data_IF_532611611768
#
_entry.id   IF_532611611768
#
_cell.length_a   1.000
_cell.length_b   1.000
_cell.length_c   1.000
_cell.angle_alpha   90.00
_cell.angle_beta   90.00
_cell.angle_gamma   90.00
#
_symmetry.space_group_name_H-M   'P 1'
#
loop_
_entity.id
_entity.type
_entity.pdbx_description
1 polymer ?
#
# COMPACT_ATOMS: atom_id res chain seq x y z
N UNK A 1 21.25 0.15 -28.48
CA UNK A 1 19.92 -0.12 -28.96
C UNK A 1 19.74 1.30 -29.76
N UNK A 2 20.06 1.96 -30.66
CA UNK A 2 19.40 2.77 -31.03
C UNK A 2 17.97 3.92 -30.91
N UNK A 3 17.52 4.73 -30.75
CA UNK A 3 16.59 5.29 -30.91
C UNK A 3 15.35 5.27 -32.13
N UNK A 4 14.21 4.73 -31.23
CA UNK A 4 13.56 4.53 -31.98
C UNK A 4 12.05 5.75 -32.05
N UNK A 5 11.73 6.15 -33.10
CA UNK A 5 10.81 7.50 -33.02
C UNK A 5 9.36 7.22 -33.66
N UNK A 6 9.31 6.08 -34.43
CA UNK A 6 8.42 5.26 -34.83
C UNK A 6 7.91 3.64 -34.21
N UNK A 7 6.45 3.93 -33.84
CA UNK A 7 6.30 2.48 -33.55
C UNK A 7 4.73 2.68 -34.25
N UNK A 8 4.82 1.35 -35.35
CA UNK A 8 3.60 0.93 -35.64
C UNK A 8 3.04 0.09 -35.19
N UNK A 9 1.75 0.11 -34.90
CA UNK A 9 0.39 -0.81 -34.65
C UNK A 9 -0.41 -1.21 -35.25
N UNK A 10 -0.19 -2.64 -35.75
CA UNK A 10 -1.13 -3.27 -36.55
C UNK A 10 -2.12 -4.09 -35.79
N UNK A 11 -3.33 -2.73 -35.87
CA UNK A 11 -4.62 -3.26 -34.97
C UNK A 11 -5.80 -4.28 -35.87
N UNK A 12 -5.20 -5.05 -36.88
CA UNK A 12 -5.82 -6.25 -37.87
C UNK A 12 -5.06 -7.45 -37.69
N UNK A 13 -3.71 -7.35 -36.49
CA UNK A 13 -3.26 -8.66 -36.51
C UNK A 13 -3.73 -8.96 -34.99
N UNK A 14 -3.85 -10.52 -34.75
CA UNK A 14 -4.48 -11.19 -33.62
C UNK A 14 -3.28 -11.18 -32.66
N UNK A 15 -1.82 -10.39 -32.55
CA UNK A 15 -1.01 -10.41 -31.85
C UNK A 15 -1.23 -8.34 -31.05
N UNK A 16 -2.21 -8.06 -31.61
CA UNK A 16 -2.33 -6.49 -31.23
C UNK A 16 -3.65 -6.53 -30.77
N UNK A 17 -3.82 -6.65 -29.12
CA UNK A 17 -5.33 -6.29 -28.66
C UNK A 17 -5.22 -4.66 -28.34
N UNK A 18 -6.61 -4.03 -28.81
CA UNK A 18 -6.70 -2.96 -28.34
C UNK A 18 -6.58 -2.70 -26.45
N UNK A 19 -6.89 -3.59 -26.13
CA UNK A 19 -6.94 -3.53 -24.80
C UNK A 19 -5.49 -3.16 -23.70
N UNK A 20 -4.81 -3.10 -24.66
CA UNK A 20 -3.32 -3.49 -24.33
C UNK A 20 -2.68 -2.46 -25.06
N UNK A 21 -3.00 -0.87 -25.06
CA UNK A 21 -3.20 0.29 -26.03
C UNK A 21 -2.15 0.97 -25.29
N UNK A 22 -2.32 0.99 -23.37
CA UNK A 22 -1.18 1.70 -22.54
C UNK A 22 0.09 1.36 -22.55
N UNK A 23 -0.13 -0.17 -21.97
CA UNK A 23 1.21 -1.41 -22.65
C UNK A 23 2.31 -0.50 -23.95
N UNK A 24 1.97 -0.45 -25.02
CA UNK A 24 2.21 -0.22 -26.20
C UNK A 24 2.69 1.46 -26.34
N UNK A 25 2.39 2.21 -26.16
CA UNK A 25 2.28 3.37 -25.86
C UNK A 25 3.49 3.90 -24.86
N UNK A 26 3.71 2.59 -23.78
CA UNK A 26 4.53 2.93 -22.68
C UNK A 26 5.81 2.46 -23.37
N UNK A 27 5.84 1.37 -23.96
CA UNK A 27 7.09 0.42 -24.66
C UNK A 27 7.53 1.45 -25.74
N UNK A 28 6.46 2.05 -26.47
CA UNK A 28 6.93 2.93 -27.76
C UNK A 28 7.62 4.29 -27.03
N UNK A 29 7.07 4.96 -25.93
CA UNK A 29 8.06 5.83 -25.09
C UNK A 29 9.08 5.68 -24.89
N UNK A 30 9.41 4.43 -23.75
CA UNK A 30 10.74 4.41 -23.57
C UNK A 30 11.42 3.95 -24.54
N UNK A 31 11.39 3.09 -25.71
CA UNK A 31 12.58 3.09 -26.67
C UNK A 31 12.52 4.42 -27.72
N UNK A 32 11.78 5.75 -27.40
CA UNK A 32 12.02 6.89 -27.59
C UNK A 32 12.85 7.58 -26.89
N UNK A 33 13.28 7.51 -25.81
CA UNK A 33 13.60 8.16 -24.62
C UNK A 33 15.62 8.04 -25.25
N UNK A 34 16.10 8.78 -24.77
CA UNK A 34 17.31 8.57 -25.03
C UNK A 34 18.65 8.14 -23.39
N UNK A 35 19.29 7.59 -23.87
CA UNK A 35 19.69 7.13 -22.66
C UNK A 35 20.43 7.99 -22.36
N UNK A 36 20.37 8.69 -21.37
CA UNK A 36 21.41 9.41 -20.25
C UNK A 36 22.07 8.46 -19.09
N UNK A 37 23.40 8.35 -19.52
CA UNK A 37 24.32 7.42 -18.52
C UNK A 37 24.46 7.79 -17.50
N UNK A 38 24.34 9.21 -17.28
CA UNK A 38 24.61 10.06 -15.81
C UNK A 38 23.33 10.07 -14.95
N UNK A 39 21.92 10.06 -15.77
CA UNK A 39 20.94 10.32 -14.93
C UNK A 39 20.14 8.83 -15.20
N UNK A 40 20.16 7.85 -15.50
CA UNK A 40 19.61 6.47 -15.66
C UNK A 40 18.61 6.17 -14.46
N UNK A 41 19.08 6.33 -13.06
CA UNK A 41 18.42 6.13 -12.01
C UNK A 41 16.93 6.95 -12.40
N UNK A 42 17.38 8.34 -12.38
CA UNK A 42 16.03 9.25 -12.01
C UNK A 42 15.43 9.03 -13.49
N UNK A 43 16.08 8.64 -14.48
CA UNK A 43 15.29 8.00 -15.65
C UNK A 43 14.19 7.23 -15.15
N UNK A 44 14.71 6.10 -14.69
CA UNK A 44 14.07 5.15 -14.51
C UNK A 44 12.69 5.22 -13.53
N UNK A 45 13.17 6.06 -12.55
CA UNK A 45 11.61 6.71 -11.92
C UNK A 45 10.99 7.27 -12.30
N UNK A 46 11.24 8.17 -13.21
CA UNK A 46 10.14 8.51 -14.04
C UNK A 46 9.41 8.11 -14.57
N UNK A 47 10.02 6.93 -15.55
CA UNK A 47 8.80 5.34 -15.58
C UNK A 47 8.68 4.87 -15.44
N UNK A 48 8.71 4.41 -13.67
CA UNK A 48 8.26 3.83 -12.85
C UNK A 48 6.96 4.43 -12.06
N UNK A 49 7.23 5.55 -12.52
CA UNK A 49 5.89 6.78 -11.81
C UNK A 49 5.03 6.62 -13.46
N UNK A 50 5.03 6.55 -14.51
CA UNK A 50 4.66 6.72 -15.35
C UNK A 50 4.25 5.40 -15.37
N UNK A 51 4.54 4.34 -15.56
CA UNK A 51 3.59 2.92 -15.15
C UNK A 51 2.73 3.25 -13.94
N UNK A 52 2.90 3.20 -13.29
CA UNK A 52 2.46 3.24 -11.96
C UNK A 52 0.96 4.17 -12.08
N UNK A 53 1.19 5.60 -13.45
CA UNK A 53 -0.11 6.32 -13.64
C UNK A 53 -0.82 5.54 -14.48
N UNK A 54 -0.10 5.03 -15.22
CA UNK A 54 -0.67 4.23 -16.63
C UNK A 54 -1.39 2.48 -16.19
N UNK A 55 -1.16 2.06 -14.99
CA UNK A 55 -1.46 0.63 -14.17
C UNK A 55 -0.79 -0.47 -14.93
N UNK A 56 0.50 -0.20 -15.43
CA UNK A 56 0.91 -1.08 -16.35
C UNK A 56 2.11 -1.90 -15.40
N UNK A 57 1.80 -3.15 -14.04
CA UNK A 57 2.62 -3.22 -13.85
C UNK A 57 3.44 -4.53 -14.49
N UNK A 58 3.16 -4.86 -15.46
CA UNK A 58 3.89 -5.84 -15.85
C UNK A 58 5.12 -4.79 -16.81
N UNK A 59 4.63 -3.72 -17.64
CA UNK A 59 5.49 -2.52 -18.36
C UNK A 59 6.89 -2.42 -17.09
N UNK A 60 6.28 -2.12 -15.99
CA UNK A 60 7.15 -1.73 -14.65
C UNK A 60 8.11 -2.71 -14.42
N UNK A 61 7.92 -3.86 -14.32
CA UNK A 61 8.47 -4.88 -14.60
C UNK A 61 9.26 -5.26 -15.45
N UNK A 62 9.27 -5.22 -16.64
CA UNK A 62 10.28 -5.67 -17.82
C UNK A 62 11.17 -4.66 -18.40
N UNK A 63 10.19 -3.02 -18.12
CA UNK A 63 10.90 -2.22 -19.13
C UNK A 63 11.77 -1.03 -17.61
N UNK A 64 11.55 -1.44 -16.41
CA UNK A 64 12.24 -0.37 -15.06
C UNK A 64 12.99 -1.94 -14.32
N UNK A 65 12.09 -2.40 -13.73
CA UNK A 65 12.92 -3.49 -13.21
C UNK A 65 14.13 -4.71 -13.53
N UNK A 66 13.68 -5.21 -14.14
CA UNK A 66 14.42 -6.55 -15.35
C UNK A 66 15.53 -5.74 -16.10
N UNK A 67 15.66 -4.11 -16.58
CA UNK A 67 16.31 -3.19 -17.18
C UNK A 67 17.68 -3.28 -16.37
N UNK A 68 17.35 -2.92 -15.23
CA UNK A 68 18.25 -2.91 -14.35
C UNK A 68 19.36 -3.60 -14.42
N UNK A 69 21.11 -3.57 -15.16
CA UNK A 69 21.77 -4.38 -15.33
C UNK A 69 22.47 -4.61 -13.27
N UNK A 70 21.86 -3.34 -12.67
CA UNK A 70 22.67 -3.08 -11.30
C UNK A 70 21.83 -4.50 -10.28
N UNK A 71 21.24 -4.27 -10.44
CA UNK A 71 19.73 -4.98 -9.93
C UNK A 71 20.12 -4.02 -8.06
N UNK A 72 20.19 -3.08 -7.75
CA UNK A 72 20.24 -2.27 -7.15
C UNK A 72 18.93 -0.83 -7.17
N UNK A 73 18.55 -0.89 -8.23
CA UNK A 73 17.06 0.13 -8.23
C UNK A 73 16.46 -0.36 -6.99
N UNK A 74 15.74 0.74 -6.43
CA UNK A 74 15.69 0.82 -5.04
C UNK A 74 14.24 2.06 -5.70
N UNK A 75 12.97 1.39 -5.24
CA UNK A 75 11.48 1.92 -5.32
C UNK A 75 11.54 3.14 -4.24
N UNK A 76 11.39 4.35 -4.62
CA UNK A 76 11.53 5.73 -4.01
C UNK A 76 10.18 5.58 -2.75
N UNK A 77 10.37 5.80 -1.74
CA UNK A 77 9.20 5.81 -0.88
C UNK A 77 8.28 6.75 -0.85
N UNK A 78 8.11 7.75 -2.00
CA UNK A 78 6.77 8.36 -2.52
C UNK A 78 5.97 7.70 -3.36
N UNK A 79 6.53 6.87 -4.38
CA UNK A 79 5.81 6.11 -5.16
C UNK A 79 5.66 4.63 -4.56
N UNK A 80 5.60 4.35 -3.53
CA UNK A 80 5.28 3.33 -3.21
C UNK A 80 4.22 3.92 -2.19
N UNK A 81 4.21 5.00 -1.62
CA UNK A 81 3.19 6.08 -1.14
C UNK A 81 2.49 6.12 -2.15
N UNK A 82 2.01 6.04 -3.28
CA UNK A 82 1.31 6.49 -4.84
C UNK A 82 0.11 5.31 -4.97
N UNK A 83 1.00 3.77 -4.70
CA UNK A 83 0.68 2.15 -4.95
C UNK A 83 -0.28 2.09 -3.83
N UNK A 84 0.16 2.24 -2.47
CA UNK A 84 -1.03 1.65 -1.37
C UNK A 84 -1.85 3.08 -1.54
N UNK A 85 -2.20 4.30 -2.04
CA UNK A 85 -2.79 5.19 -1.61
C UNK A 85 -4.41 5.23 -2.80
N UNK A 86 -3.59 5.18 -4.54
CA UNK A 86 -4.41 5.03 -5.18
C UNK A 86 -4.96 3.92 -5.19
N UNK A 87 -6.59 3.63 -6.01
CA UNK A 87 -7.07 3.06 -6.48
C UNK A 87 -6.77 1.74 -7.09
N UNK A 88 -6.75 0.93 -6.94
CA UNK A 88 -6.37 -0.40 -8.22
C UNK A 88 -5.22 -0.39 -8.59
N UNK A 89 -4.41 -0.49 -7.24
CA UNK A 89 -2.81 -0.64 -7.23
C UNK A 89 -2.19 -1.26 -6.59
N UNK A 90 -2.91 -2.44 -6.20
CA UNK A 90 -2.46 -3.59 -5.76
C UNK A 90 -1.18 -4.32 -6.25
N UNK A 91 -1.62 -4.59 -7.73
CA UNK A 91 -0.21 -5.28 -8.14
C UNK A 91 1.37 -4.36 -8.33
N UNK A 92 0.77 -3.24 -8.15
CA UNK A 92 2.09 -2.26 -8.20
C UNK A 92 2.58 -2.69 -6.56
N UNK A 93 1.92 -2.75 -5.30
CA UNK A 93 2.14 -3.20 -4.07
C UNK A 93 2.87 -4.27 -3.77
N UNK A 94 2.26 -5.67 -4.57
CA UNK A 94 2.73 -6.51 -4.79
C UNK A 94 3.74 -7.09 -5.51
N UNK A 95 4.39 -5.97 -7.13
CA UNK A 95 5.42 -5.99 -7.42
C UNK A 95 7.27 -5.21 -6.25
N UNK A 96 6.75 -4.26 -5.71
CA UNK A 96 7.29 -3.55 -5.01
C UNK A 96 8.12 -4.30 -4.24
N UNK A 97 6.91 -4.97 -2.90
CA UNK A 97 7.43 -6.04 -2.09
C UNK A 97 8.55 -7.64 -2.46
N UNK A 98 8.27 -7.84 -3.99
CA UNK A 98 8.28 -8.50 -4.16
C UNK A 98 10.06 -8.51 -4.53
N UNK A 99 9.63 -6.95 -5.29
CA UNK A 99 11.55 -6.49 -5.50
C UNK A 99 12.38 -5.90 -4.09
N UNK A 100 11.58 -6.46 -2.53
CA UNK A 100 12.71 -6.45 -1.20
C UNK A 100 12.44 -5.01 -1.54
N UNK A 101 11.00 -4.33 -1.35
CA UNK A 101 10.93 -2.98 -0.71
C UNK A 101 10.57 -3.26 0.63
N UNK A 102 11.11 -2.36 1.34
CA UNK A 102 11.21 -2.59 2.86
C UNK A 102 10.06 -1.58 3.70
N UNK A 103 9.05 -2.20 3.98
CA UNK A 103 8.08 -1.73 4.54
C UNK A 103 8.69 -0.39 5.62
N UNK A 104 9.05 -1.26 7.00
CA UNK A 104 10.14 -0.52 8.39
C UNK A 104 10.26 0.81 7.85
N UNK A 105 11.46 0.41 6.82
CA UNK A 105 12.02 1.82 6.29
C UNK A 105 11.31 3.00 5.48
N UNK A 106 10.34 2.77 4.84
CA UNK A 106 9.31 3.58 4.65
C UNK A 106 7.76 4.27 5.92
N UNK A 107 7.55 3.45 6.69
CA UNK A 107 6.53 3.52 7.68
C UNK A 107 7.14 4.35 9.00
N UNK A 108 7.21 5.48 8.95
CA UNK A 108 7.20 6.71 10.07
C UNK A 108 6.57 6.64 10.66
N UNK A 109 6.07 7.25 12.02
CA UNK A 109 5.25 7.89 12.68
C UNK A 109 4.49 8.69 12.07
N UNK A 110 5.53 9.58 11.11
CA UNK A 110 4.91 10.89 10.41
C UNK A 110 4.10 10.57 8.82
N UNK A 111 4.67 9.56 8.43
CA UNK A 111 3.78 9.22 7.25
C UNK A 111 2.60 8.28 7.93
N UNK A 112 2.76 7.27 8.72
CA UNK A 112 1.52 6.43 9.18
C UNK A 112 0.54 7.58 9.28
N UNK A 113 0.54 8.51 9.96
CA UNK A 113 -0.85 9.93 10.59
C UNK A 113 -0.57 10.41 9.48
N UNK A 114 0.15 10.88 8.54
CA UNK A 114 -0.45 11.21 7.42
C UNK A 114 -1.29 10.58 6.39
N UNK A 115 -1.58 9.08 6.46
CA UNK A 115 -2.35 8.21 5.76
C UNK A 115 -2.95 8.42 6.41
N UNK A 116 -3.76 8.30 7.99
CA UNK A 116 -4.64 8.02 8.27
C UNK A 116 -5.35 9.21 8.24
N UNK A 117 -5.02 10.79 8.01
CA UNK A 117 -5.48 11.47 8.01
C UNK A 117 -5.73 12.05 6.73
N UNK A 118 -5.24 11.41 5.88
CA UNK A 118 -5.78 11.32 3.87
C UNK A 118 -7.35 10.64 3.71
N UNK A 119 -7.17 9.01 4.82
CA UNK A 119 -8.00 8.30 5.32
C UNK A 119 -9.36 9.38 5.87
N UNK A 120 -9.18 9.88 6.80
CA UNK A 120 -10.05 10.78 7.53
C UNK A 120 -11.20 11.58 6.50
N UNK A 121 -10.74 12.09 5.18
CA UNK A 121 -11.30 12.32 4.31
C UNK A 121 -12.60 11.25 3.64
N UNK A 122 -12.24 10.40 3.56
CA UNK A 122 -13.10 8.98 3.15
C UNK A 122 -13.88 8.63 4.22
N UNK A 123 -15.38 8.19 4.16
CA UNK A 123 -16.53 8.67 4.76
C UNK A 123 -16.56 7.41 5.64
N UNK A 124 -16.18 5.84 5.67
CA UNK A 124 -15.72 5.34 6.10
C UNK A 124 -15.07 5.64 7.27
N UNK A 125 -13.70 5.44 7.04
CA UNK A 125 -12.92 6.03 8.46
C UNK A 125 -13.08 6.88 9.22
N UNK A 126 -14.00 8.31 9.22
CA UNK A 126 -14.65 9.05 9.35
C UNK A 126 -16.00 8.75 10.19
N UNK A 127 -16.84 8.22 9.65
CA UNK A 127 -18.08 7.84 10.43
C UNK A 127 -17.72 6.60 11.32
N UNK A 128 -17.30 5.22 10.70
CA UNK A 128 -17.15 4.17 11.15
C UNK A 128 -16.17 4.43 12.63
N UNK A 129 -14.77 4.79 12.39
CA UNK A 129 -13.71 4.62 13.21
C UNK A 129 -13.75 5.52 14.01
N UNK A 130 -13.55 6.85 13.53
CA UNK A 130 -13.57 8.33 14.38
C UNK A 130 -14.63 9.00 15.01
N UNK A 131 -15.76 8.68 14.64
CA UNK A 131 -17.43 9.25 15.11
C UNK A 131 -17.72 8.53 15.90
N UNK A 132 -17.70 6.74 15.06
CA UNK A 132 -18.52 5.58 15.87
C UNK A 132 -17.57 4.91 17.01
N UNK A 133 -16.22 4.37 16.61
CA UNK A 133 -15.77 3.96 17.54
C UNK A 133 -15.19 4.63 18.78
N UNK A 134 -14.16 5.81 18.29
CA UNK A 134 -13.37 6.37 19.02
C UNK A 134 -14.09 7.59 19.51
N UNK A 135 -15.43 7.98 19.29
CA UNK A 135 -16.92 8.62 19.59
C UNK A 135 -15.83 10.40 19.38
N UNK A 136 -15.54 10.80 18.50
CA UNK A 136 -14.93 12.59 18.30
C UNK A 136 -15.87 12.67 16.94
N UNK A 137 -16.00 13.98 17.66
CA UNK A 137 -16.77 14.56 17.00
C UNK A 137 -16.48 15.22 15.41
N UNK A 138 -17.29 15.56 14.34
CA UNK A 138 -17.07 16.14 12.77
C UNK A 138 -15.47 16.90 13.16
N UNK A 139 -15.52 17.90 13.67
CA UNK A 139 -14.40 18.63 13.70
C UNK A 139 -13.51 18.66 14.76
N UNK A 140 -13.12 17.24 15.40
CA UNK A 140 -12.03 16.93 16.42
C UNK A 140 -10.72 16.87 14.70
N UNK A 141 -9.65 17.66 15.39
CA UNK A 141 -8.67 17.32 14.47
C UNK A 141 -7.90 16.36 15.69
N UNK A 142 -6.42 15.54 14.21
CA UNK A 142 -5.78 14.60 14.82
C UNK A 142 -4.76 15.45 15.82
N UNK A 143 -4.73 15.00 16.88
CA UNK A 143 -3.98 15.43 18.14
C UNK A 143 -2.35 15.07 17.76
N UNK A 144 -1.47 15.61 18.51
CA UNK A 144 0.05 15.47 18.24
C UNK A 144 0.32 13.88 18.26
N UNK A 145 -0.06 13.15 19.61
CA UNK A 145 0.27 11.62 19.83
C UNK A 145 -1.13 10.74 19.34
N UNK A 146 -1.52 11.07 17.96
CA UNK A 146 -2.36 10.23 17.60
C UNK A 146 -2.09 9.08 17.72
N UNK A 147 -0.89 8.48 16.93
CA UNK A 147 -0.64 6.86 17.14
C UNK A 147 -0.69 6.41 18.54
N UNK A 148 -0.04 6.45 19.61
CA UNK A 148 0.35 6.17 20.55
C UNK A 148 -1.03 6.23 21.94
N UNK A 149 -2.00 7.40 21.47
CA UNK A 149 -3.17 7.01 21.65
C UNK A 149 -4.44 6.37 20.81
N UNK A 150 -5.02 7.25 20.07
CA UNK A 150 -6.32 6.82 19.04
C UNK A 150 -6.49 6.32 18.39
N UNK A 151 -4.71 5.87 17.71
CA UNK A 151 -4.87 4.65 16.70
C UNK A 151 -4.82 3.19 18.01
N UNK A 152 -4.14 3.25 19.19
CA UNK A 152 -3.97 2.53 20.24
C UNK A 152 -5.02 1.75 20.37
N UNK A 153 -5.99 2.95 21.16
CA UNK A 153 -7.46 2.63 21.33
C UNK A 153 -8.31 2.46 20.28
N UNK A 154 -8.36 2.50 19.18
CA UNK A 154 -8.98 2.13 18.32
C UNK A 154 -8.70 0.36 18.17
N UNK A 155 -7.39 0.00 18.29
CA UNK A 155 -7.07 -1.17 17.68
C UNK A 155 -7.54 -2.18 19.10
N UNK A 156 -7.10 -1.51 20.63
CA UNK A 156 -7.92 -1.87 21.92
C UNK A 156 -9.31 -2.20 21.74
N UNK A 157 -9.91 -1.68 21.17
CA UNK A 157 -11.62 -1.64 20.91
C UNK A 157 -11.79 -3.02 20.21
N UNK A 158 -11.42 -3.05 19.19
CA UNK A 158 -11.06 -3.45 18.32
C UNK A 158 -11.10 -5.34 18.55
N UNK A 159 -9.50 -5.44 19.26
CA UNK A 159 -8.96 -6.84 19.35
C UNK A 159 -8.82 -7.17 20.58
N UNK A 160 -8.40 -6.21 21.56
CA UNK A 160 -8.25 -6.10 23.40
C UNK A 160 -6.22 -6.11 23.44
N UNK A 161 -6.09 -5.67 22.42
CA UNK A 161 -3.95 -5.41 22.29
C UNK A 161 -4.25 -3.86 22.68
N UNK A 162 -3.51 -3.83 23.66
CA UNK A 162 -3.18 -3.00 24.16
C UNK A 162 -1.76 -2.32 23.70
N UNK A 163 -1.51 -0.62 23.09
CA UNK A 163 -0.28 -0.32 23.01
C UNK A 163 1.01 -0.89 21.90
N UNK A 164 -0.16 -1.49 20.95
CA UNK A 164 0.52 -2.13 19.54
C UNK A 164 1.27 -1.01 18.92
N UNK A 165 0.82 -0.02 18.76
CA UNK A 165 1.86 0.88 18.25
C UNK A 165 2.48 1.78 18.80
N UNK A 166 4.12 1.85 18.68
CA UNK A 166 4.79 2.83 19.40
C UNK A 166 5.75 3.36 18.52
N UNK A 167 6.02 4.98 18.57
CA UNK A 167 5.96 5.63 17.42
C UNK A 167 7.62 5.93 17.44
N UNK A 168 7.79 5.86 19.06
CA UNK A 168 9.74 5.28 19.09
C UNK A 168 10.19 4.19 18.53
N UNK A 169 9.37 3.04 18.51
CA UNK A 169 9.96 1.97 18.39
C UNK A 169 9.77 1.89 16.35
N UNK A 170 8.34 2.46 16.21
CA UNK A 170 8.51 2.94 14.61
C UNK A 170 10.04 3.76 13.80
N UNK A 171 9.85 4.58 14.57
CA UNK A 171 11.25 5.90 14.58
C UNK A 171 12.79 4.73 14.78
N UNK A 172 13.12 4.12 15.39
CA UNK A 172 14.43 3.73 15.62
C UNK A 172 14.19 2.17 14.52
N UNK A 173 13.53 2.09 14.28
CA UNK A 173 13.29 0.80 13.53
C UNK A 173 13.55 1.71 11.89
N UNK A 174 12.65 2.65 11.65
CA UNK A 174 12.92 3.10 9.58
C UNK A 174 14.09 3.63 9.96
N UNK A 175 15.05 4.47 10.75
CA UNK A 175 15.87 4.53 11.13
C UNK A 175 17.65 3.73 10.92
N UNK A 176 16.71 2.48 11.01
CA UNK A 176 17.77 1.69 10.94
C UNK A 176 18.45 1.07 12.35
N UNK A 177 18.32 1.60 13.13
CA UNK A 177 18.70 1.04 14.32
C UNK A 177 18.52 -0.24 15.25
N UNK A 178 17.14 -0.59 14.83
CA UNK A 178 16.08 -1.80 15.17
C UNK A 178 16.03 -1.83 16.37
N UNK A 179 15.02 -2.21 16.87
CA UNK A 179 14.78 -2.34 18.32
C UNK A 179 15.17 -3.46 19.01
N UNK A 180 15.03 -4.71 17.91
CA UNK A 180 15.08 -6.12 17.59
C UNK A 180 16.13 -6.33 16.89
N UNK A 181 15.41 -6.67 15.55
CA UNK A 181 15.98 -7.14 14.25
C UNK A 181 15.28 -6.63 12.94
N UNK A 182 15.88 -6.69 12.01
CA UNK A 182 15.12 -6.21 10.96
C UNK A 182 14.05 -7.01 10.28
N UNK A 183 14.05 -8.41 10.37
CA UNK A 183 12.83 -8.84 10.33
C UNK A 183 11.52 -9.12 11.30
N UNK A 184 11.86 -8.22 12.00
CA UNK A 184 11.16 -7.99 13.64
C UNK A 184 10.48 -7.00 13.45
N UNK A 185 11.21 -5.96 12.35
CA UNK A 185 10.90 -4.64 12.30
C UNK A 185 9.94 -4.61 11.10
N UNK A 186 10.22 -5.78 10.31
CA UNK A 186 9.45 -5.16 8.41
C UNK A 186 7.83 -6.41 9.04
N UNK A 187 7.96 -6.96 9.89
CA UNK A 187 6.76 -7.70 10.25
C UNK A 187 5.46 -6.98 11.00
N UNK A 188 6.50 -6.26 11.91
CA UNK A 188 5.75 -5.18 12.57
C UNK A 188 5.06 -4.02 12.02
N UNK A 189 5.48 -3.50 11.01
CA UNK A 189 5.20 -2.37 9.92
C UNK A 189 4.63 -2.93 9.06
N UNK A 190 4.34 -4.23 8.60
CA UNK A 190 3.62 -4.68 7.88
C UNK A 190 1.89 -5.31 8.14
N UNK A 191 2.59 -5.21 9.49
CA UNK A 191 1.07 -5.85 10.50
C UNK A 191 0.50 -4.04 10.53
N UNK A 192 1.09 -3.26 11.12
CA UNK A 192 0.85 -2.04 11.40
C UNK A 192 -0.39 -1.39 9.81
N UNK A 193 0.62 -1.95 8.43
CA UNK A 193 0.21 -1.35 7.47
C UNK A 193 -1.36 -1.92 7.05
N UNK A 194 -1.26 -3.09 7.38
CA UNK A 194 -2.60 -4.27 7.34
C UNK A 194 -3.64 -3.40 7.94
N UNK A 195 -3.42 -3.04 9.41
CA UNK A 195 -4.56 -2.26 9.93
C UNK A 195 -4.73 -1.00 9.49
N UNK A 196 -3.89 -0.15 9.01
CA UNK A 196 -4.34 1.13 8.44
C UNK A 196 -5.38 0.85 7.17
N UNK A 197 -4.94 -0.31 6.47
CA UNK A 197 -5.90 -0.78 5.04
C UNK A 197 -7.19 -1.48 5.65
N UNK A 198 -7.11 -2.02 6.67
CA UNK A 198 -8.58 -2.15 7.25
C UNK A 198 -9.25 -1.40 7.57
N UNK A 199 -8.85 -0.69 8.70
CA UNK A 199 -9.51 1.07 9.39
C UNK A 199 -9.92 1.79 8.45
N UNK A 200 -9.37 1.79 6.91
CA UNK A 200 -9.34 2.59 5.83
C UNK A 200 -10.33 2.02 4.92
N UNK A 201 -11.11 1.09 5.07
CA UNK A 201 -11.54 -0.04 3.97
C UNK A 201 -11.34 -0.24 2.90
N UNK A 202 -10.08 -0.66 2.60
CA UNK A 202 -9.21 -0.94 1.39
C UNK A 202 -9.03 -2.74 1.81
N UNK A 203 -9.86 -3.71 1.63
CA UNK A 203 -10.10 -5.00 1.70
C UNK A 203 -9.31 -5.51 0.98
N UNK A 204 -8.93 -4.98 -0.81
CA UNK A 204 -7.87 -5.83 -1.99
C UNK A 204 -6.41 -5.29 -1.02
N UNK A 205 -6.27 -4.39 -0.73
CA UNK A 205 -4.92 -4.45 0.01
C UNK A 205 -5.25 -4.87 1.01
N UNK A 206 -5.32 -4.74 1.76
CA UNK A 206 -5.25 -5.51 2.79
C UNK A 206 -5.31 -7.23 2.75
N UNK A 207 -5.76 -8.02 2.06
CA UNK A 207 -5.55 -9.09 1.54
C UNK A 207 -4.10 -9.46 0.73
N UNK A 208 -3.80 -7.99 -0.09
CA UNK A 208 -2.29 -8.69 -0.25
C UNK A 208 -1.68 -8.33 0.37
N UNK A 209 -1.38 -7.31 1.60
CA UNK A 209 -0.57 -7.41 2.17
C UNK A 209 -0.21 -8.52 3.16
N UNK A 210 -1.53 -8.88 3.39
CA UNK A 210 -1.54 -10.43 3.97
C UNK A 210 -0.75 -11.75 3.49
N UNK A 211 -0.80 -11.57 1.91
CA UNK A 211 -0.13 -12.52 1.51
C UNK A 211 1.24 -12.44 1.66
N UNK A 212 2.16 -11.53 2.15
CA UNK A 212 3.37 -11.12 2.19
C UNK A 212 3.54 -11.21 3.54
N UNK A 213 2.63 -11.64 4.78
CA UNK A 213 2.93 -12.24 6.38
C UNK A 213 3.57 -13.14 6.36
N UNK A 214 4.69 -13.00 7.22
CA UNK A 214 4.84 -14.53 8.24
C UNK A 214 4.45 -15.14 8.79
N UNK A 215 3.18 -14.65 9.19
CA UNK A 215 2.29 -14.85 10.18
C UNK A 215 1.03 -14.71 9.42
N UNK A 216 0.74 -15.34 8.84
CA UNK A 216 -0.83 -15.21 7.92
C UNK A 216 -1.74 -15.58 8.85
N UNK A 217 -2.14 -16.60 9.75
CA UNK A 217 -3.28 -17.31 10.52
C UNK A 217 -3.52 -15.89 11.66
N UNK A 218 -2.28 -15.69 12.19
CA UNK A 218 -2.45 -14.74 13.63
C UNK A 218 -2.59 -13.26 12.46
N UNK A 219 -2.19 -12.99 11.60
CA UNK A 219 -2.85 -11.60 11.20
C UNK A 219 -4.37 -11.74 10.46
N UNK A 220 -4.59 -12.72 10.38
CA UNK A 220 -6.28 -13.16 9.91
C UNK A 220 -7.46 -13.23 11.00
N UNK A 221 -6.66 -13.41 11.77
CA UNK A 221 -7.59 -13.59 12.95
C UNK A 221 -7.90 -12.38 13.79
N UNK A 222 -6.55 -11.50 13.73
CA UNK A 222 -6.74 -10.04 14.04
C UNK A 222 -7.85 -9.00 13.10
N UNK A 223 -7.48 -9.28 12.29
CA UNK A 223 -8.60 -8.71 10.76
C UNK A 223 -9.78 -8.83 10.79
N UNK A 224 -10.28 -10.53 11.15
CA UNK A 224 -11.63 -10.63 11.55
C UNK A 224 -11.93 -10.42 12.35
N UNK A 225 -11.35 -10.05 14.02
CA UNK A 225 -11.61 -9.68 14.96
C UNK A 225 -12.10 -8.29 14.70
N UNK A 226 -11.52 -7.16 14.31
CA UNK A 226 -11.05 -6.21 13.61
C UNK A 226 -12.69 -5.81 12.82
N UNK A 227 -13.17 -6.35 11.34
CA UNK A 227 -14.04 -6.23 11.11
C UNK A 227 -15.98 -7.15 11.49
N UNK A 228 -15.33 -7.81 12.31
CA UNK A 228 -16.47 -8.30 13.52
C UNK A 228 -16.94 -6.78 14.54
N UNK A 229 -16.03 -6.37 14.88
CA UNK A 229 -15.96 -5.40 15.90
C UNK A 229 -16.43 -3.89 15.16
N UNK A 230 -16.32 -3.79 13.73
CA UNK A 230 -16.33 -2.22 13.16
C UNK A 230 -17.83 -2.29 12.72
N UNK A 231 -18.54 -3.53 12.56
CA UNK A 231 -19.84 -3.70 12.34
C UNK A 231 -21.22 -3.33 13.42
N UNK A 232 -20.23 -2.94 14.44
CA UNK A 232 -21.23 -2.96 15.74
C UNK A 232 -21.51 -1.24 15.46
N UNK A 233 -20.72 -0.39 14.35
CA UNK A 233 -20.46 0.88 14.17
C UNK A 233 -21.35 1.03 12.72
N UNK A 234 -21.18 0.70 11.66
CA UNK A 234 -21.88 0.58 10.78
C UNK A 234 -23.61 0.66 10.67
N UNK A 235 -23.94 2.03 10.14
CA UNK A 235 -25.24 2.24 9.99
C UNK A 235 -25.78 1.53 8.59
N UNK A 236 -24.55 1.90 7.71
CA UNK A 236 -25.07 1.17 5.86
C UNK A 236 -25.02 -0.45 6.14
N UNK A 237 -26.43 -1.00 5.94
CA UNK A 237 -26.61 -1.85 5.57
C UNK A 237 -25.59 -3.26 4.63
N UNK A 238 -25.76 -2.37 3.96
CA UNK A 238 -24.48 -2.78 2.64
C UNK A 238 -22.71 -3.48 3.14
N UNK A 239 -22.35 -2.35 3.87
CA UNK A 239 -21.40 -1.39 4.58
C UNK A 239 -21.12 -2.76 5.08
N UNK A 240 -21.93 -3.39 6.13
CA UNK A 240 -22.27 -3.96 7.08
C UNK A 240 -22.09 -5.62 6.86
N UNK A 241 -22.78 -5.78 5.72
CA UNK A 241 -22.40 -6.78 4.90
C UNK A 241 -21.69 -7.34 4.21
N UNK A 242 -20.94 -6.74 3.69
CA UNK A 242 -19.10 -6.54 3.13
C UNK A 242 -18.16 -6.68 4.59
N UNK A 243 -18.43 -5.93 5.17
CA UNK A 243 -17.21 -6.28 6.49
C UNK A 243 -17.79 -7.90 7.10
N UNK A 244 -19.42 -8.45 7.34
CA UNK A 244 -19.59 -9.29 7.98
C UNK A 244 -18.62 -10.87 6.90
N UNK A 245 -18.92 -10.07 5.59
CA UNK A 245 -18.64 -11.18 4.37
C UNK A 245 -16.82 -11.17 4.55
N UNK A 246 -16.33 -10.29 4.81
CA UNK A 246 -14.70 -10.03 5.23
C UNK A 246 -14.01 -10.69 6.34
N UNK A 247 -15.17 -10.56 7.47
CA UNK A 247 -14.08 -11.31 8.64
C UNK A 247 -14.14 -13.08 8.57
N UNK A 248 -14.85 -13.30 7.78
CA UNK A 248 -15.54 -14.53 7.44
C UNK A 248 -14.58 -15.28 6.22
N UNK A 249 -13.96 -14.56 5.66
CA UNK A 249 -13.31 -15.11 4.35
C UNK A 249 -12.09 -14.93 4.61
N UNK A 250 -11.60 -14.11 5.64
CA UNK A 250 -9.95 -14.02 6.14
C UNK A 250 -9.93 -15.66 6.74
N UNK A 251 -10.93 -16.35 7.13
CA UNK A 251 -10.67 -17.20 7.77
C UNK A 251 -10.32 -18.63 6.78
N UNK A 252 -10.73 -17.87 5.67
CA UNK A 252 -10.96 -19.48 4.69
C UNK A 252 -9.77 -19.78 3.75
N UNK A 253 -8.60 -19.17 3.84
CA UNK A 253 -7.64 -19.38 2.78
C UNK A 253 -6.19 -19.35 3.53
#
# INVERSE_FOLDING_TARGET
GGQVYLTILNLHSHACKLEDLDEHLLRALFKSQRPDHTSWHAQMQKDLLLTLDWNSPHVAMSEVFLKDPSNKFKVDKSIFEQAITRTNREDFVDLFLRQGFQIHKYLTPKRLKCLFIKAKRQEFFRSVCWEGALGHGLITRFGKNFLDSNLNLLIEICTGIHGFVNTQEMSVNAMGMYTVDPSAAERKSLCILILWAVFTNKPKLAKLLWQHSEQPIHVALIVSMIYEKLQDYVNDTNVKQELHNLSRLVLFY
#
